data_IF_615479997908
#
_entry.id   IF_615479997908
#
_cell.length_a   1.000
_cell.length_b   1.000
_cell.length_c   1.000
_cell.angle_alpha   90.00
_cell.angle_beta   90.00
_cell.angle_gamma   90.00
#
_symmetry.space_group_name_H-M   'P 1'
#
loop_
_entity.id
_entity.type
_entity.pdbx_description
1 polymer ?
#
# COMPACT_ATOMS: atom_id res chain seq x y z
N UNK A 1 -0.30 27.13 -1.76
CA UNK A 1 0.93 26.51 -1.02
C UNK A 1 0.50 24.73 -1.78
N UNK A 2 1.34 24.20 -2.63
CA UNK A 2 1.19 23.23 -3.26
C UNK A 2 1.17 22.25 -2.12
N UNK A 3 0.16 20.96 -1.75
CA UNK A 3 0.35 19.96 -1.11
C UNK A 3 1.73 18.69 -1.52
N UNK A 4 2.81 18.87 -0.96
CA UNK A 4 4.05 17.84 -1.07
C UNK A 4 3.71 16.19 -1.32
N UNK A 5 3.10 16.00 -2.32
CA UNK A 5 2.89 14.34 -2.37
C UNK A 5 3.94 13.60 -3.22
N UNK A 6 4.06 12.39 -2.45
CA UNK A 6 4.74 11.64 -3.06
C UNK A 6 3.87 10.64 -3.49
N UNK A 7 3.95 9.73 -4.67
CA UNK A 7 3.00 9.35 -5.61
C UNK A 7 3.89 7.92 -5.39
N UNK A 8 2.87 6.58 -4.68
CA UNK A 8 3.70 5.70 -4.78
C UNK A 8 2.50 4.68 -5.93
N UNK A 9 2.95 3.69 -6.12
CA UNK A 9 2.43 2.49 -7.99
C UNK A 9 2.60 1.53 -7.19
N UNK A 10 1.44 0.61 -7.49
CA UNK A 10 1.04 -0.85 -7.02
C UNK A 10 1.74 -1.50 -8.47
N UNK A 11 1.54 -0.96 -9.58
CA UNK A 11 1.74 -1.94 -10.54
C UNK A 11 2.61 -1.03 -11.57
N UNK A 12 3.32 -1.64 -12.64
CA UNK A 12 4.01 -0.69 -13.59
C UNK A 12 2.55 -0.75 -14.57
N UNK A 13 3.25 0.67 -15.05
CA UNK A 13 2.36 1.23 -16.75
C UNK A 13 2.65 0.14 -17.89
N UNK A 14 1.25 -0.73 -17.88
CA UNK A 14 1.22 -1.52 -18.62
C UNK A 14 0.72 -1.26 -20.35
N UNK A 15 0.88 0.15 -20.28
CA UNK A 15 0.55 0.89 -21.81
C UNK A 15 1.84 1.50 -21.96
N UNK A 16 2.36 0.37 -22.97
CA UNK A 16 3.64 0.71 -24.09
C UNK A 16 3.26 2.49 -24.83
N UNK A 17 1.81 2.82 -24.97
CA UNK A 17 1.40 4.25 -25.33
C UNK A 17 1.38 5.51 -24.51
N UNK A 18 2.75 6.12 -24.82
CA UNK A 18 3.24 7.19 -23.90
C UNK A 18 2.90 8.43 -25.08
N UNK A 19 1.17 8.99 -24.83
CA UNK A 19 0.78 9.44 -25.86
C UNK A 19 1.64 11.35 -24.98
N UNK A 20 1.66 11.86 -25.95
CA UNK A 20 2.92 12.86 -25.66
C UNK A 20 2.94 13.98 -24.99
N UNK A 21 1.70 14.14 -24.38
CA UNK A 21 1.73 15.02 -23.30
C UNK A 21 1.98 14.33 -21.98
N UNK A 22 2.44 13.22 -21.68
CA UNK A 22 2.71 12.83 -20.02
C UNK A 22 4.03 13.32 -20.32
N UNK A 23 4.77 14.05 -20.81
CA UNK A 23 6.54 14.69 -20.43
C UNK A 23 6.18 15.54 -19.40
N UNK A 24 5.08 15.50 -18.61
CA UNK A 24 5.55 17.36 -17.60
C UNK A 24 4.86 16.71 -16.50
N UNK A 25 5.10 15.19 -15.85
CA UNK A 25 4.22 15.06 -14.47
C UNK A 25 5.58 14.60 -13.46
N UNK A 26 6.58 15.40 -13.25
CA UNK A 26 7.68 15.36 -12.81
C UNK A 26 7.52 14.89 -10.96
N UNK A 27 6.31 13.96 -11.07
CA UNK A 27 6.29 13.68 -9.99
C UNK A 27 7.45 12.29 -9.63
N UNK A 28 8.17 12.19 -8.48
CA UNK A 28 8.92 10.56 -8.73
C UNK A 28 8.15 9.66 -8.04
N UNK A 29 7.36 8.75 -9.05
CA UNK A 29 6.78 7.67 -8.76
C UNK A 29 7.27 6.62 -8.30
N UNK A 30 7.34 5.91 -7.34
CA UNK A 30 8.23 5.21 -6.50
C UNK A 30 6.89 3.91 -6.44
N UNK A 31 7.68 3.01 -7.54
CA UNK A 31 7.01 1.42 -7.68
C UNK A 31 7.32 0.40 -6.62
N UNK A 32 5.97 -0.01 -5.91
CA UNK A 32 6.04 -1.15 -4.88
C UNK A 32 6.47 -2.45 -5.81
N UNK A 33 7.03 -3.56 -5.22
CA UNK A 33 7.14 -4.42 -5.88
C UNK A 33 5.31 -5.26 -6.26
N UNK A 34 5.52 -5.11 -7.77
CA UNK A 34 4.42 -5.67 -7.78
C UNK A 34 4.36 -7.88 -8.06
N UNK A 35 5.71 -7.69 -8.23
CA UNK A 35 6.22 -9.26 -8.00
C UNK A 35 7.47 -9.39 -6.62
N UNK A 36 6.25 -9.57 -5.49
CA UNK A 36 6.84 -9.83 -4.31
C UNK A 36 7.78 -10.34 -4.19
N UNK A 37 7.94 -11.79 -5.16
CA UNK A 37 9.40 -12.87 -5.33
C UNK A 37 10.07 -12.36 -6.35
N UNK A 38 10.26 -10.92 -7.26
CA UNK A 38 11.41 -10.37 -7.22
C UNK A 38 12.13 -9.29 -6.95
N UNK A 39 11.31 -8.95 -5.78
CA UNK A 39 12.13 -7.83 -5.38
C UNK A 39 12.26 -8.72 -3.83
N UNK A 40 12.58 -9.69 -3.66
CA UNK A 40 12.74 -10.27 -2.13
C UNK A 40 13.50 -9.29 -1.05
N UNK A 41 14.37 -8.88 -1.94
CA UNK A 41 15.53 -8.30 -1.22
C UNK A 41 15.06 -7.04 -0.64
N UNK A 42 14.41 -6.38 -1.01
CA UNK A 42 12.92 -5.18 -0.65
C UNK A 42 12.43 -5.61 0.44
N UNK A 43 12.13 -6.40 0.30
CA UNK A 43 10.38 -7.08 0.68
C UNK A 43 11.18 -7.90 2.38
N UNK A 44 12.29 -8.35 2.47
CA UNK A 44 13.16 -8.55 3.53
C UNK A 44 13.51 -7.58 4.15
N UNK A 45 14.11 -6.35 3.52
CA UNK A 45 14.73 -5.51 4.21
C UNK A 45 13.68 -4.49 5.15
N UNK A 46 12.10 -4.46 4.22
CA UNK A 46 10.60 -3.94 4.54
C UNK A 46 10.60 -4.86 6.32
N UNK A 47 10.74 -5.88 6.01
CA UNK A 47 10.29 -6.73 6.83
C UNK A 47 11.54 -6.39 8.22
N UNK A 48 12.71 -6.36 7.82
CA UNK A 48 13.49 -6.11 9.02
C UNK A 48 13.20 -5.05 9.64
N UNK A 49 13.60 -3.98 8.69
CA UNK A 49 12.60 -1.98 9.27
C UNK A 49 11.28 -2.36 10.14
N UNK A 50 10.36 -3.15 9.82
CA UNK A 50 9.10 -3.51 10.63
C UNK A 50 9.38 -4.24 11.77
N UNK A 51 9.97 -5.41 11.75
CA UNK A 51 9.90 -6.15 12.97
C UNK A 51 10.74 -5.23 14.49
N UNK A 52 11.68 -4.20 13.82
CA UNK A 52 12.09 -3.53 15.16
C UNK A 52 10.96 -2.23 15.26
N UNK A 53 10.22 -2.31 15.01
CA UNK A 53 8.74 -1.43 15.63
C UNK A 53 8.03 -1.90 16.54
N UNK A 54 8.14 -0.94 17.40
CA UNK A 54 6.96 -1.52 18.78
C UNK A 54 5.66 -2.28 17.54
N UNK A 55 4.73 -1.54 16.59
CA UNK A 55 3.69 -2.03 15.70
C UNK A 55 3.34 -2.94 15.19
N UNK A 56 4.71 -3.78 15.36
CA UNK A 56 4.81 -4.84 14.26
C UNK A 56 3.36 -5.93 14.29
N UNK A 57 3.76 -6.38 15.42
CA UNK A 57 2.85 -7.36 16.66
C UNK A 57 1.35 -6.89 16.00
N UNK A 58 1.04 -5.62 15.97
CA UNK A 58 -0.11 -4.70 15.46
C UNK A 58 -0.82 -5.12 14.25
N UNK A 59 0.15 -4.23 13.46
CA UNK A 59 0.18 -4.78 11.89
C UNK A 59 0.02 -6.30 11.67
N UNK A 60 0.87 -7.22 11.85
CA UNK A 60 0.59 -8.77 11.82
C UNK A 60 -0.38 -9.23 12.25
N UNK A 61 -0.89 -8.83 13.30
CA UNK A 61 -2.18 -9.23 13.84
C UNK A 61 -3.31 -9.38 13.09
N UNK A 62 -2.88 -8.08 12.76
CA UNK A 62 -4.88 -7.50 11.52
C UNK A 62 -4.33 -8.08 10.19
N UNK A 63 -3.04 -8.31 9.86
CA UNK A 63 -2.86 -9.08 8.41
C UNK A 63 -2.97 -10.62 8.15
N UNK A 64 -2.83 -10.74 9.71
CA UNK A 64 -3.15 -12.14 9.87
C UNK A 64 -5.20 -12.61 10.40
N UNK A 65 -5.56 -11.88 10.79
CA UNK A 65 -6.73 -11.89 10.76
C UNK A 65 -7.54 -11.68 9.49
N UNK A 66 -7.44 -10.82 8.18
CA UNK A 66 -7.84 -10.53 6.89
C UNK A 66 -7.09 -11.74 6.13
N UNK A 67 -5.67 -12.21 6.28
CA UNK A 67 -5.48 -13.44 5.70
C UNK A 67 -6.19 -14.84 5.83
N UNK A 68 -6.43 -15.33 7.54
CA UNK A 68 -7.83 -16.17 7.98
C UNK A 68 -8.78 -16.01 6.90
N UNK A 69 -9.28 -14.93 6.40
CA UNK A 69 -10.78 -14.52 5.93
C UNK A 69 -9.71 -14.65 4.44
N UNK A 70 -9.17 -14.38 4.06
CA UNK A 70 -8.69 -14.11 2.31
C UNK A 70 -7.43 -14.80 2.14
N UNK A 71 -7.83 -16.20 2.25
CA UNK A 71 -6.06 -16.81 2.28
C UNK A 71 -5.53 -16.77 0.97
N UNK A 72 -5.45 -15.87 -0.15
CA UNK A 72 -5.15 -15.90 -1.34
C UNK A 72 -3.61 -15.38 -1.29
N UNK A 73 -3.05 -15.72 -2.29
CA UNK A 73 -1.16 -14.96 -2.63
C UNK A 73 -1.52 -13.29 -2.70
N UNK A 74 -2.94 -12.55 -3.49
CA UNK A 74 -2.75 -11.58 -3.33
C UNK A 74 -2.64 -10.85 -2.12
N UNK A 75 -3.10 -11.03 -0.94
CA UNK A 75 -3.40 -11.05 0.53
C UNK A 75 -2.01 -10.80 1.04
N UNK A 76 -1.28 -11.72 0.81
CA UNK A 76 -0.19 -12.33 1.41
C UNK A 76 1.08 -10.85 0.19
N UNK A 77 0.75 -10.88 -0.49
CA UNK A 77 1.56 -9.70 -1.70
C UNK A 77 1.28 -8.01 -1.21
N UNK A 78 -0.18 -7.87 -0.59
CA UNK A 78 -0.48 -6.76 -0.42
C UNK A 78 0.10 -6.46 0.79
N UNK A 79 0.60 -7.25 1.81
CA UNK A 79 1.31 -7.27 3.11
C UNK A 79 2.86 -7.20 2.94
N UNK A 80 3.39 -7.66 2.12
CA UNK A 80 4.74 -7.31 1.39
C UNK A 80 5.10 -5.84 1.01
N UNK A 81 3.84 -5.99 -0.05
CA UNK A 81 3.85 -4.28 -0.39
C UNK A 81 3.71 -2.75 1.23
N UNK A 82 3.19 -3.64 1.94
CA UNK A 82 3.39 -2.87 2.57
C UNK A 82 4.11 -2.47 3.70
N UNK A 83 4.96 -3.23 3.70
CA UNK A 83 6.47 -3.39 4.59
C UNK A 83 7.32 -2.78 3.33
N UNK A 84 7.54 -2.76 2.35
CA UNK A 84 8.31 -2.27 1.64
C UNK A 84 7.84 -0.60 1.64
N UNK A 85 6.46 -0.81 1.30
CA UNK A 85 6.18 1.61 1.75
C UNK A 85 6.66 1.84 2.85
N UNK A 86 6.23 1.00 4.20
CA UNK A 86 6.84 1.35 5.64
C UNK A 86 8.16 2.00 5.29
N UNK A 87 9.27 0.46 4.59
CA UNK A 87 10.65 0.96 4.54
C UNK A 87 11.45 2.41 3.90
N UNK A 88 10.51 3.02 2.69
CA UNK A 88 10.73 3.53 1.90
C UNK A 88 9.82 4.80 2.26
N UNK A 89 8.95 4.82 3.60
CA UNK A 89 7.97 5.82 3.55
C UNK A 89 8.72 6.98 3.83
N UNK A 90 8.71 8.47 3.36
CA UNK A 90 9.36 9.88 3.67
C UNK A 90 9.48 10.11 4.90
N UNK A 91 10.19 10.85 5.74
CA UNK A 91 9.91 11.12 7.17
C UNK A 91 9.42 12.52 6.91
N UNK A 92 9.11 13.51 5.73
CA UNK A 92 8.59 14.33 5.54
C UNK A 92 7.20 14.30 5.31
N UNK A 93 6.40 12.82 5.26
CA UNK A 93 4.96 12.73 4.66
C UNK A 93 4.58 12.78 6.57
N UNK A 94 2.98 12.76 6.58
CA UNK A 94 2.51 12.75 7.63
C UNK A 94 1.21 12.03 7.54
N UNK A 95 0.61 11.39 6.14
CA UNK A 95 -0.45 10.61 6.61
C UNK A 95 0.23 10.16 4.91
N UNK A 96 -1.02 8.69 4.72
CA UNK A 96 -1.22 7.83 3.43
C UNK A 96 -2.51 7.78 2.41
N UNK A 97 -2.33 8.13 1.62
CA UNK A 97 -3.61 8.10 0.73
C UNK A 97 -3.66 7.19 0.12
N UNK A 98 -4.42 6.43 -0.07
CA UNK A 98 -5.20 5.28 -1.24
C UNK A 98 -5.98 5.72 -2.13
N UNK A 99 -5.71 5.89 -3.58
CA UNK A 99 -6.88 6.68 -4.24
C UNK A 99 -8.09 5.02 -4.42
N UNK A 100 -7.98 4.30 -3.93
CA UNK A 100 -9.21 3.29 -4.15
C UNK A 100 -8.71 2.02 -2.72
N UNK A 101 -10.47 2.09 -2.29
CA UNK A 101 -10.77 1.49 -1.28
C UNK A 101 -10.00 -0.65 -0.96
N UNK A 102 -10.35 -1.10 -2.44
CA UNK A 102 -9.55 -2.26 -2.64
C UNK A 102 -8.10 -2.70 -2.11
N UNK A 103 -7.41 -2.96 -3.46
CA UNK A 103 -5.95 -3.43 -3.31
C UNK A 103 -4.75 -2.74 -2.57
N UNK A 104 -4.95 -0.90 -3.25
CA UNK A 104 -4.31 -0.11 -2.61
C UNK A 104 -4.88 0.39 -1.07
N UNK A 105 -5.75 0.14 -1.05
CA UNK A 105 -6.59 0.70 0.63
C UNK A 105 -6.11 -0.46 1.53
N UNK A 106 -6.21 -1.99 1.38
CA UNK A 106 -5.34 -2.90 2.00
C UNK A 106 -3.62 -2.69 2.22
N UNK A 107 -3.27 -2.05 1.02
CA UNK A 107 -1.03 -1.70 1.49
C UNK A 107 -1.27 -0.85 2.42
N UNK A 108 -2.06 0.42 1.94
CA UNK A 108 -2.14 1.52 2.93
C UNK A 108 -2.73 1.32 4.50
N UNK A 109 -3.45 0.53 4.79
CA UNK A 109 -3.51 0.23 6.03
C UNK A 109 -2.67 -0.44 6.90
N UNK A 110 -2.30 -1.54 6.28
CA UNK A 110 -1.00 -1.84 6.78
C UNK A 110 0.26 -1.26 7.07
N UNK A 111 0.49 -0.37 5.81
CA UNK A 111 1.25 0.49 5.98
C UNK A 111 1.50 1.74 7.28
N UNK A 112 0.35 2.27 7.33
CA UNK A 112 -0.06 3.05 8.30
C UNK A 112 -0.27 2.36 9.71
N UNK A 113 -0.74 1.36 9.98
CA UNK A 113 -0.44 0.88 10.85
C UNK A 113 1.37 0.23 11.48
N UNK A 114 1.91 -0.20 10.80
CA UNK A 114 3.80 0.27 10.72
C UNK A 114 3.83 1.32 11.24
N UNK A 115 3.82 2.34 10.36
CA UNK A 115 4.20 3.75 10.75
C UNK A 115 3.95 4.46 12.02
N UNK A 116 2.40 4.05 12.50
CA UNK A 116 2.19 4.97 13.73
C UNK A 116 1.44 6.16 12.49
N UNK A 117 0.83 6.31 11.18
CA UNK A 117 0.35 7.37 10.93
C UNK A 117 -1.34 7.15 10.19
N UNK A 118 -2.04 8.74 10.39
CA UNK A 118 -3.26 8.60 9.46
C UNK A 118 -3.19 7.93 8.13
N UNK A 119 -4.61 7.43 7.80
CA UNK A 119 -4.60 7.26 6.03
C UNK A 119 -6.11 7.59 5.96
N UNK A 120 -5.78 7.70 4.83
CA UNK A 120 -7.38 7.82 4.02
C UNK A 120 -7.48 7.09 2.57
N UNK A 121 -8.45 7.23 2.44
CA UNK A 121 -8.83 6.64 0.94
C UNK A 121 -10.27 7.29 0.29
N UNK A 122 -10.36 7.34 -1.03
CA UNK A 122 -11.32 7.07 -1.91
C UNK A 122 -11.72 6.03 -2.03
N UNK A 123 -13.60 5.59 -2.15
CA UNK A 123 -13.97 4.58 -2.70
C UNK A 123 -15.13 5.10 -3.59
N UNK A 124 -14.31 4.47 -4.68
CA UNK A 124 -15.54 4.45 -6.02
C UNK A 124 -16.35 3.41 -6.04
N UNK A 125 -17.74 3.66 -6.75
CA UNK A 125 -19.01 2.67 -6.76
C UNK A 125 -18.78 1.03 -7.02
N UNK A 126 -17.38 0.80 -7.84
CA UNK A 126 -17.14 -0.56 -7.50
C UNK A 126 -16.47 -0.94 -6.72
N UNK A 127 -15.81 -0.78 -5.55
CA UNK A 127 -15.05 -0.66 -4.29
C UNK A 127 -16.79 -1.24 -3.60
N UNK A 128 -17.54 -0.35 -3.34
CA UNK A 128 -18.84 -0.86 -2.88
C UNK A 128 -19.40 -2.29 -2.85
N UNK A 129 -19.27 -2.57 -4.24
CA UNK A 129 -19.92 -3.55 -5.00
C UNK A 129 -18.80 -5.03 -5.07
N UNK A 130 -17.80 -5.03 -4.95
CA UNK A 130 -16.55 -5.43 -5.11
C UNK A 130 -15.99 -6.20 -4.06
N UNK A 131 -15.64 -5.08 -2.83
CA UNK A 131 -15.64 -5.72 -1.63
C UNK A 131 -16.38 -6.47 -0.30
N UNK A 132 -15.91 -7.48 0.13
CA UNK A 132 -16.70 -7.93 1.39
C UNK A 132 -17.18 -6.82 2.29
N UNK A 133 -18.14 -7.39 2.78
CA UNK A 133 -19.23 -6.70 3.73
C UNK A 133 -17.82 -6.07 5.42
N UNK A 134 -16.95 -7.00 5.18
CA UNK A 134 -16.30 -7.26 6.47
C UNK A 134 -14.78 -6.51 6.29
N UNK A 135 -14.39 -6.15 4.84
CA UNK A 135 -13.28 -5.39 4.27
C UNK A 135 -13.78 -4.12 4.19
N UNK A 136 -15.14 -3.80 4.01
CA UNK A 136 -15.66 -2.57 4.05
C UNK A 136 -15.57 -1.94 5.58
N UNK A 137 -15.92 -2.41 6.76
CA UNK A 137 -16.02 -2.24 7.91
C UNK A 137 -14.82 -2.22 8.44
N UNK A 138 -13.86 -2.69 8.25
CA UNK A 138 -13.02 -2.44 8.57
C UNK A 138 -11.56 -1.60 8.32
N UNK A 139 -12.05 -0.43 7.33
CA UNK A 139 -10.92 0.31 6.57
C UNK A 139 -12.43 1.50 6.81
N UNK A 140 -13.92 1.39 7.21
CA UNK A 140 -14.94 2.95 7.55
C UNK A 140 -14.20 2.77 9.39
#
# INVERSE_FOLDING_TARGET
MGLCLRLFSLRLPTDDTIHPIHREIHASVVYLPEYALRETWRVLGGLWYAVRRLRFGRAAATWLRDLARDPTPNRVRRFAQALVLAREFPADCQAIYAHFMHTPGSVARYAALLLDRPWAFSAHAKDIWTLPEWEKREKL
#
